data_IF_232535690050
#
_entry.id   IF_232535690050
#
_cell.length_a   1.000
_cell.length_b   1.000
_cell.length_c   1.000
_cell.angle_alpha   90.00
_cell.angle_beta   90.00
_cell.angle_gamma   90.00
#
_symmetry.space_group_name_H-M   'P 1'
#
loop_
_entity.id
_entity.type
_entity.pdbx_description
1 polymer ?
#
# COMPACT_ATOMS: atom_id res chain seq x y z
N UNK A 1 -43.41 8.28 1.01
CA UNK A 1 -41.88 8.70 1.50
C UNK A 1 -41.32 7.76 2.02
N UNK A 2 -40.33 7.84 0.81
CA UNK A 2 -39.27 6.22 1.22
C UNK A 2 -38.08 6.98 1.20
N UNK A 3 -37.22 6.59 2.32
CA UNK A 3 -35.42 7.18 2.39
C UNK A 3 -34.67 6.30 1.23
N UNK A 4 -34.42 6.44 0.45
CA UNK A 4 -33.49 5.63 -0.45
C UNK A 4 -32.15 6.60 -0.34
N UNK A 5 -31.30 5.59 0.61
CA UNK A 5 -29.84 5.86 0.94
C UNK A 5 -29.21 7.09 0.88
N UNK A 6 -28.54 7.82 1.96
CA UNK A 6 -27.73 8.46 1.97
C UNK A 6 -26.41 7.75 1.82
N UNK A 7 -25.91 7.49 0.62
CA UNK A 7 -24.56 7.88 0.22
C UNK A 7 -23.87 9.01 0.07
N UNK A 8 -23.57 9.58 1.30
CA UNK A 8 -22.80 11.25 0.59
C UNK A 8 -21.40 10.69 0.16
N UNK A 9 -21.65 11.32 -1.67
CA UNK A 9 -20.46 11.23 -2.34
C UNK A 9 -19.36 11.76 -1.71
N UNK A 10 -18.50 11.60 -1.12
CA UNK A 10 -16.78 11.71 -0.94
C UNK A 10 -16.09 12.85 -1.56
N UNK A 11 -16.05 13.57 -0.91
CA UNK A 11 -15.77 15.12 -2.10
C UNK A 11 -13.98 15.03 -1.73
N UNK A 12 -13.89 15.86 -2.95
CA UNK A 12 -12.00 16.01 -2.98
C UNK A 12 -11.86 17.23 -1.61
N UNK A 13 -12.67 17.96 -1.50
CA UNK A 13 -12.50 18.65 -0.33
C UNK A 13 -12.46 17.91 0.99
N UNK A 14 -13.17 16.93 1.42
CA UNK A 14 -13.12 16.22 2.34
C UNK A 14 -11.84 15.60 2.36
N UNK A 15 -11.68 15.07 1.21
CA UNK A 15 -10.44 14.14 1.55
C UNK A 15 -8.95 15.28 1.46
N UNK A 16 -8.99 16.02 1.04
CA UNK A 16 -8.14 17.35 1.11
C UNK A 16 -8.04 17.39 3.14
N UNK A 17 -9.23 17.66 3.18
CA UNK A 17 -9.27 18.11 4.59
C UNK A 17 -8.79 16.73 5.72
N UNK A 18 -9.35 15.38 5.35
CA UNK A 18 -8.74 14.27 6.20
C UNK A 18 -7.11 14.14 6.03
N UNK A 19 -6.98 14.18 4.63
CA UNK A 19 -5.41 14.21 4.43
C UNK A 19 -4.70 14.78 5.43
N UNK A 20 -4.69 16.52 5.84
CA UNK A 20 -4.12 17.39 6.50
C UNK A 20 -4.41 16.63 7.51
N UNK A 21 -5.27 16.81 8.13
CA UNK A 21 -5.92 16.14 9.77
C UNK A 21 -5.32 14.69 9.94
N UNK A 22 -5.44 13.90 9.19
CA UNK A 22 -4.30 13.15 9.21
C UNK A 22 -2.96 12.86 9.47
N UNK A 23 -2.42 13.61 8.75
CA UNK A 23 -0.64 14.18 8.34
C UNK A 23 -0.44 14.82 9.98
N UNK A 24 -1.60 15.73 10.33
CA UNK A 24 -1.14 16.56 11.84
C UNK A 24 -1.18 15.70 12.54
N UNK A 25 -2.08 14.84 12.78
CA UNK A 25 -2.42 13.79 14.20
C UNK A 25 -1.43 12.74 13.90
N UNK A 26 -0.88 12.35 12.83
CA UNK A 26 0.23 11.56 13.00
C UNK A 26 1.33 11.72 13.76
N UNK A 27 2.02 13.39 13.41
CA UNK A 27 3.10 13.90 13.30
C UNK A 27 2.71 14.30 14.99
N UNK A 28 2.01 14.70 15.21
CA UNK A 28 1.89 15.25 16.69
C UNK A 28 1.69 13.94 17.99
N UNK A 29 1.30 12.67 17.51
CA UNK A 29 1.37 11.23 18.05
C UNK A 29 2.85 10.55 17.91
N UNK A 30 3.89 11.38 17.10
CA UNK A 30 5.04 10.59 16.91
C UNK A 30 5.21 9.71 16.02
N UNK A 31 4.58 9.44 15.19
CA UNK A 31 4.17 8.28 14.15
C UNK A 31 4.79 8.56 12.90
N UNK A 32 6.11 7.73 12.29
CA UNK A 32 6.10 8.15 11.15
C UNK A 32 5.01 7.18 9.84
N UNK A 33 5.15 7.58 8.75
CA UNK A 33 4.49 7.00 7.29
C UNK A 33 4.53 5.20 7.26
N UNK A 34 5.86 4.90 7.73
CA UNK A 34 6.27 3.60 8.03
C UNK A 34 5.03 2.69 9.17
N UNK A 35 5.26 3.63 10.30
CA UNK A 35 4.36 3.24 11.51
C UNK A 35 3.12 2.90 11.25
N UNK A 36 2.52 4.13 10.41
CA UNK A 36 0.91 4.00 10.39
C UNK A 36 0.81 3.01 9.07
N UNK A 37 1.72 2.78 7.69
CA UNK A 37 1.51 1.66 7.04
C UNK A 37 1.81 0.07 7.27
N UNK A 38 2.46 0.15 8.80
CA UNK A 38 2.33 -1.56 9.39
C UNK A 38 0.77 -1.48 9.96
N UNK A 39 0.40 -0.64 11.42
CA UNK A 39 -0.47 -0.37 11.98
C UNK A 39 -2.33 -1.35 10.80
N UNK A 40 -2.00 -0.25 9.66
CA UNK A 40 -2.95 -0.70 8.80
C UNK A 40 -3.02 -2.40 8.36
N UNK A 41 -1.76 -2.82 8.31
CA UNK A 41 -1.53 -3.82 7.97
C UNK A 41 -2.69 -5.29 8.68
N UNK A 42 -2.51 -4.70 9.96
CA UNK A 42 -3.34 -5.83 10.94
C UNK A 42 -5.02 -5.73 10.33
N UNK A 43 -5.27 -4.49 10.25
CA UNK A 43 -6.48 -4.05 9.85
C UNK A 43 -7.19 -4.20 8.21
N UNK A 44 -6.30 -4.43 7.45
CA UNK A 44 -6.98 -5.22 6.06
C UNK A 44 -6.08 -6.28 5.58
N UNK A 45 -4.90 -6.90 6.59
CA UNK A 45 -4.85 -8.57 6.17
C UNK A 45 -3.47 -8.12 5.20
N UNK A 46 -2.94 -6.83 4.65
CA UNK A 46 -2.14 -6.21 3.78
C UNK A 46 -1.44 -4.61 3.99
N UNK A 47 0.10 -5.03 4.12
CA UNK A 47 1.07 -4.29 4.68
C UNK A 47 1.04 -2.89 3.46
N UNK A 48 0.30 -1.79 3.99
CA UNK A 48 1.02 -0.74 3.12
C UNK A 48 2.53 -0.19 3.54
N UNK A 49 3.25 0.74 2.24
CA UNK A 49 4.48 1.11 2.71
C UNK A 49 4.40 2.41 2.83
N UNK A 50 5.68 2.92 3.41
CA UNK A 50 5.51 3.96 3.58
C UNK A 50 5.60 5.33 2.82
N UNK A 51 5.63 4.86 1.28
CA UNK A 51 5.26 5.57 0.14
C UNK A 51 3.76 5.51 -0.20
N UNK A 52 3.05 4.73 0.29
CA UNK A 52 1.71 4.51 0.28
C UNK A 52 0.84 5.52 1.14
N UNK A 53 1.29 5.80 2.27
CA UNK A 53 0.96 6.86 3.12
C UNK A 53 1.30 8.56 2.51
N UNK A 54 3.07 8.31 2.24
CA UNK A 54 3.34 9.85 1.86
C UNK A 54 2.64 9.94 0.45
N UNK A 55 2.15 8.95 0.06
CA UNK A 55 1.66 9.81 -1.74
C UNK A 55 -0.22 10.02 -1.10
N UNK A 56 -0.99 9.52 -0.10
CA UNK A 56 -2.40 9.79 0.65
C UNK A 56 -2.22 10.90 0.65
N UNK A 57 -0.90 11.36 1.60
CA UNK A 57 -1.33 12.57 2.37
C UNK A 57 -0.51 13.63 1.78
N UNK A 58 0.08 13.52 0.17
CA UNK A 58 0.07 14.05 -0.32
C UNK A 58 -0.80 14.29 -1.66
N UNK A 59 -2.13 14.00 -1.52
CA UNK A 59 -3.00 13.62 -2.16
C UNK A 59 -2.48 12.79 -3.99
N UNK A 60 -1.48 12.46 -3.92
CA UNK A 60 -0.84 11.83 -5.01
C UNK A 60 -1.55 10.15 -5.72
N UNK A 61 -2.47 10.18 -4.91
CA UNK A 61 -3.38 8.85 -5.28
C UNK A 61 -4.79 8.97 -6.49
N UNK A 62 -4.68 8.07 -7.16
CA UNK A 62 -6.38 8.34 -7.63
C UNK A 62 -7.18 8.70 -6.94
N UNK A 63 -8.73 9.19 -7.37
CA UNK A 63 -9.41 9.77 -6.23
C UNK A 63 -10.34 7.86 -6.24
N UNK A 64 -10.24 7.12 -6.66
CA UNK A 64 -10.84 6.02 -6.49
C UNK A 64 -10.04 5.22 -5.78
N UNK A 65 -8.44 5.29 -5.57
CA UNK A 65 -7.44 4.92 -4.42
C UNK A 65 -7.57 5.95 -3.23
N UNK A 66 -7.59 7.18 -3.44
CA UNK A 66 -8.07 7.97 -2.16
C UNK A 66 -9.29 7.63 -1.28
N UNK A 67 -10.42 7.26 -2.06
CA UNK A 67 -11.73 7.16 -1.24
C UNK A 67 -11.49 5.67 -0.32
N UNK A 68 -10.58 4.17 -1.27
CA UNK A 68 -10.53 3.06 -0.52
C UNK A 68 -9.86 3.39 0.44
N UNK A 69 -8.93 4.46 0.62
CA UNK A 69 -7.97 4.31 1.80
C UNK A 69 -8.10 5.20 2.68
N UNK A 70 -9.21 6.33 2.47
CA UNK A 70 -9.55 7.20 3.69
C UNK A 70 -10.43 6.09 5.07
N UNK A 71 -10.98 5.20 4.57
CA UNK A 71 -12.18 4.84 5.50
C UNK A 71 -10.91 3.96 6.64
N UNK A 72 -9.81 3.41 6.26
CA UNK A 72 -9.09 2.48 6.49
C UNK A 72 -7.99 3.60 7.51
N UNK A 73 -7.59 4.37 7.04
CA UNK A 73 -7.01 5.66 7.99
C UNK A 73 -7.54 6.18 8.56
N UNK A 74 -9.02 6.40 8.72
CA UNK A 74 -9.93 7.06 9.59
C UNK A 74 -9.75 5.89 10.96
N UNK A 75 -10.05 4.84 10.83
CA UNK A 75 -10.21 3.82 12.09
C UNK A 75 -8.71 4.35 12.64
N UNK A 76 -7.74 3.99 11.54
CA UNK A 76 -6.30 4.13 12.70
C UNK A 76 -6.55 5.30 13.34
N UNK A 77 -6.92 6.15 12.62
CA UNK A 77 -6.37 7.49 13.63
C UNK A 77 -7.66 7.29 14.45
N UNK A 78 -8.56 6.93 14.84
CA UNK A 78 -9.50 6.96 16.08
C UNK A 78 -9.34 6.16 17.24
N UNK A 79 -8.37 4.98 16.48
CA UNK A 79 -7.65 3.83 17.53
C UNK A 79 -6.62 4.54 17.97
N UNK A 80 -5.59 5.26 17.34
CA UNK A 80 -4.57 5.97 17.51
C UNK A 80 -4.94 6.81 18.71
N UNK A 81 -5.92 7.91 18.63
CA UNK A 81 -6.70 9.01 19.40
C UNK A 81 -7.38 8.14 20.90
N UNK A 82 -7.88 6.92 20.65
CA UNK A 82 -8.69 6.35 22.02
C UNK A 82 -7.38 5.83 23.01
N UNK A 83 -6.52 5.18 22.21
CA UNK A 83 -5.35 4.72 23.22
C UNK A 83 -4.90 5.75 24.57
N UNK A 84 -4.50 4.74 25.76
CA UNK A 84 -3.72 5.94 26.26
C UNK A 84 -2.07 6.14 25.98
N UNK A 85 -1.42 4.89 25.61
CA UNK A 85 -0.10 4.71 25.44
C UNK A 85 -0.09 3.85 23.82
N UNK A 86 -0.50 4.96 22.97
CA UNK A 86 -0.51 4.62 21.22
C UNK A 86 0.45 3.69 20.65
N UNK A 87 2.07 3.88 21.37
CA UNK A 87 3.04 3.48 21.44
C UNK A 87 3.23 2.10 21.68
N UNK A 88 2.58 1.72 22.32
CA UNK A 88 2.70 0.24 22.87
C UNK A 88 2.08 -0.70 21.81
N UNK A 89 1.12 -0.41 21.09
CA UNK A 89 0.24 -0.89 19.80
C UNK A 89 1.36 -1.54 19.04
N UNK A 90 2.55 -0.21 18.74
CA UNK A 90 3.38 -0.41 17.53
C UNK A 90 4.65 -1.59 18.03
N UNK A 91 4.69 -2.16 19.20
CA UNK A 91 5.59 -2.51 19.64
C UNK A 91 5.85 -4.16 19.16
N UNK A 92 3.92 -4.29 19.88
CA UNK A 92 3.65 -5.95 19.32
C UNK A 92 3.63 -6.26 17.98
N UNK A 93 3.50 -4.90 17.26
CA UNK A 93 3.12 -4.97 15.92
C UNK A 93 4.53 -5.41 14.78
N UNK A 94 5.48 -4.73 15.55
CA UNK A 94 7.02 -4.90 14.66
C UNK A 94 7.48 -6.29 15.16
N UNK A 95 6.90 -7.06 16.54
CA UNK A 95 7.18 -8.84 16.07
C UNK A 95 6.59 -9.19 15.24
N UNK A 96 5.28 -8.99 15.22
CA UNK A 96 4.64 -9.58 14.45
C UNK A 96 4.07 -9.35 12.53
N UNK A 97 5.23 -8.33 12.39
CA UNK A 97 5.43 -8.28 10.99
C UNK A 97 7.03 -8.96 10.36
N UNK A 98 7.78 -9.17 10.75
CA UNK A 98 8.42 -10.53 10.98
C UNK A 98 8.33 -11.96 10.50
N UNK A 99 6.75 -12.02 10.84
CA UNK A 99 5.79 -13.40 10.25
C UNK A 99 5.24 -13.28 8.89
N UNK A 100 4.78 -12.24 8.77
CA UNK A 100 4.01 -11.68 7.85
C UNK A 100 4.68 -11.41 6.50
N UNK A 101 5.97 -11.91 5.80
CA UNK A 101 6.63 -11.81 4.44
C UNK A 101 5.53 -11.29 2.93
N UNK A 102 5.46 -9.82 3.07
CA UNK A 102 4.68 -9.38 1.85
C UNK A 102 5.10 -9.78 0.68
N UNK A 103 4.84 -9.84 -0.51
CA UNK A 103 5.51 -10.44 -1.87
C UNK A 103 6.87 -8.93 -1.92
N UNK A 104 7.75 -9.29 -1.70
CA UNK A 104 8.82 -8.44 -2.33
C UNK A 104 8.92 -8.42 -3.59
N UNK A 105 8.89 -6.76 -4.09
CA UNK A 105 9.17 -6.67 -5.33
C UNK A 105 10.39 -7.11 -5.21
N UNK A 106 10.56 -7.66 -6.85
CA UNK A 106 12.11 -7.90 -7.04
C UNK A 106 12.85 -6.99 -8.19
N UNK A 107 13.67 -7.15 -7.71
CA UNK A 107 14.51 -6.28 -8.41
C UNK A 107 15.26 -6.72 -9.78
N UNK A 108 15.03 -6.38 -11.02
CA UNK A 108 15.94 -7.75 -11.86
C UNK A 108 16.53 -6.44 -12.50
N UNK A 109 17.68 -6.70 -12.01
CA UNK A 109 19.61 -5.81 -12.60
C UNK A 109 20.12 -6.44 -13.64
N UNK A 110 20.81 -5.76 -14.52
CA UNK A 110 22.07 -5.65 -15.17
C UNK A 110 21.44 -6.87 -16.03
N UNK A 111 22.01 -7.78 -16.25
CA UNK A 111 22.14 -9.21 -17.03
C UNK A 111 20.18 -9.52 -17.67
N UNK A 112 19.90 -9.42 -16.40
CA UNK A 112 18.65 -10.54 -16.47
C UNK A 112 17.47 -9.18 -17.29
N UNK A 113 17.62 -8.21 -16.89
CA UNK A 113 16.97 -6.73 -17.33
C UNK A 113 17.20 -7.19 -19.20
N UNK A 114 18.77 -6.94 -19.66
CA UNK A 114 18.67 -6.59 -20.68
C UNK A 114 18.06 -7.79 -21.37
N UNK A 115 18.72 -9.22 -20.57
CA UNK A 115 17.69 -10.32 -21.54
C UNK A 115 16.49 -10.26 -22.07
N UNK A 116 15.83 -10.19 -20.94
CA UNK A 116 14.54 -9.80 -21.09
C UNK A 116 14.12 -8.56 -22.36
N UNK A 117 15.03 -7.57 -22.13
CA UNK A 117 14.51 -6.15 -23.30
C UNK A 117 15.04 -7.55 -24.74
N UNK A 118 16.05 -8.24 -24.61
CA UNK A 118 16.27 -8.81 -26.04
C UNK A 118 15.19 -9.81 -26.50
N UNK A 119 14.65 -10.82 -25.84
CA UNK A 119 13.57 -11.40 -25.84
C UNK A 119 12.42 -10.64 -26.28
N UNK A 120 12.12 -9.43 -25.69
CA UNK A 120 11.04 -8.73 -26.03
C UNK A 120 10.78 -7.79 -27.16
N UNK A 121 11.68 -7.46 -27.41
CA UNK A 121 12.24 -7.31 -29.07
C UNK A 121 12.01 -8.21 -30.48
N UNK A 122 12.16 -9.36 -30.11
CA UNK A 122 11.95 -10.65 -30.80
C UNK A 122 10.42 -10.99 -30.70
N UNK A 123 9.75 -10.80 -29.56
CA UNK A 123 8.51 -11.39 -29.07
C UNK A 123 8.18 -10.74 -28.81
N UNK A 124 7.32 -9.18 -28.30
CA UNK A 124 6.65 -8.77 -27.92
C UNK A 124 5.17 -9.55 -26.90
N UNK A 125 4.79 -9.96 -27.57
CA UNK A 125 4.01 -10.54 -27.04
C UNK A 125 3.75 -12.43 -26.59
N UNK A 126 5.35 -12.73 -25.64
CA UNK A 126 5.43 -14.01 -25.56
C UNK A 126 4.09 -14.98 -24.71
N UNK A 127 3.59 -16.12 -25.53
CA UNK A 127 2.84 -17.52 -25.35
C UNK A 127 2.91 -17.88 -23.71
N UNK A 128 2.58 -18.53 -23.11
CA UNK A 128 2.89 -19.07 -22.24
C UNK A 128 3.77 -20.43 -21.83
N UNK A 129 4.07 -21.10 -23.01
CA UNK A 129 5.09 -21.75 -23.05
C UNK A 129 6.25 -21.00 -23.56
N UNK A 130 6.55 -20.12 -23.67
CA UNK A 130 7.61 -18.95 -23.89
C UNK A 130 7.79 -18.29 -22.90
N UNK A 131 6.88 -18.11 -22.43
CA UNK A 131 7.32 -17.32 -20.79
C UNK A 131 7.79 -18.21 -20.11
N UNK A 132 7.79 -19.57 -20.43
CA UNK A 132 7.97 -20.52 -19.13
C UNK A 132 9.39 -20.54 -19.73
N UNK A 133 9.46 -20.98 -20.78
CA UNK A 133 11.08 -21.14 -21.19
C UNK A 133 12.20 -20.22 -20.99
N UNK A 134 11.46 -18.56 -21.17
CA UNK A 134 12.60 -17.20 -20.50
C UNK A 134 12.47 -17.15 -19.38
N UNK A 135 11.61 -17.81 -18.02
CA UNK A 135 11.72 -17.53 -16.70
C UNK A 135 12.92 -18.85 -16.38
N UNK A 136 12.68 -20.26 -17.13
CA UNK A 136 13.75 -21.41 -16.56
C UNK A 136 15.49 -20.78 -17.17
N UNK A 137 15.30 -20.03 -18.50
CA UNK A 137 16.42 -19.49 -19.15
C UNK A 137 17.33 -18.51 -17.90
N UNK A 138 16.30 -17.30 -17.35
CA UNK A 138 16.85 -16.62 -16.35
C UNK A 138 16.75 -16.99 -14.91
N UNK A 139 16.34 -17.82 -14.88
CA UNK A 139 16.18 -18.70 -12.83
C UNK A 139 15.20 -17.45 -12.67
N UNK A 140 14.23 -17.50 -13.28
CA UNK A 140 13.31 -16.75 -12.30
C UNK A 140 11.88 -17.26 -12.08
N UNK A 141 10.89 -16.90 -11.02
CA UNK A 141 9.61 -17.44 -11.36
C UNK A 141 8.87 -16.87 -12.20
N UNK A 142 7.64 -17.29 -12.98
CA UNK A 142 7.30 -17.00 -14.00
C UNK A 142 5.83 -15.98 -13.25
N UNK A 143 5.32 -15.75 -12.40
CA UNK A 143 4.78 -14.66 -11.89
C UNK A 143 5.32 -13.74 -10.78
N UNK A 144 7.10 -13.06 -11.38
CA UNK A 144 7.72 -12.37 -10.99
C UNK A 144 7.26 -10.58 -11.32
#
# INVERSE_FOLDING_TARGET
MNACGCQESLSTEELEQFAKELKHKRITLGFTQADVGLALGNLYGKMFSQTTICRFEALQLSFKNMCKLKPLLQRWLDEAETSDNPQEMYKIERVFVDTRKRKRRTSLEGAVRSALEAYFIKCPKPNTLEITQISDDLGLERDV
#
